data_IF_551519116984
#
_entry.id   IF_551519116984
#
_cell.length_a   1.000
_cell.length_b   1.000
_cell.length_c   1.000
_cell.angle_alpha   90.00
_cell.angle_beta   90.00
_cell.angle_gamma   90.00
#
_symmetry.space_group_name_H-M   'P 1'
#
loop_
_entity.id
_entity.type
_entity.pdbx_description
1 polymer ?
#
# COMPACT_ATOMS: atom_id res chain seq x y z
N UNK A 1 9.26 -12.01 -4.29
CA UNK A 1 10.20 -10.70 -4.60
C UNK A 1 10.64 -11.08 -6.04
N UNK A 2 10.42 -9.77 -7.28
CA UNK A 2 11.17 -10.42 -8.60
C UNK A 2 12.86 -9.93 -8.41
N UNK A 3 13.58 -10.24 -9.40
CA UNK A 3 15.46 -9.82 -9.49
C UNK A 3 15.31 -8.08 -9.34
N UNK A 4 15.66 -7.77 -8.51
CA UNK A 4 16.25 -6.31 -8.01
C UNK A 4 15.02 -5.61 -7.80
N UNK A 5 13.80 -6.40 -7.04
CA UNK A 5 12.93 -5.15 -6.41
C UNK A 5 13.38 -5.34 -5.01
N UNK A 6 12.94 -4.04 -4.39
CA UNK A 6 13.81 -4.34 -2.98
C UNK A 6 12.53 -3.55 -2.02
N UNK A 7 12.66 -3.89 -1.11
CA UNK A 7 11.26 -3.50 0.03
C UNK A 7 11.59 -1.81 0.77
N UNK A 8 11.12 -1.24 0.40
CA UNK A 8 11.45 0.38 0.80
C UNK A 8 10.58 0.81 2.02
N UNK A 9 8.80 0.33 2.23
CA UNK A 9 8.32 0.36 3.19
C UNK A 9 7.52 -0.47 3.53
N UNK A 10 7.00 -1.12 4.60
CA UNK A 10 6.47 -1.84 5.08
C UNK A 10 5.41 -1.69 6.32
N UNK A 11 3.68 -1.68 7.00
CA UNK A 11 2.92 -1.53 7.56
C UNK A 11 1.85 -2.30 7.80
N UNK A 12 1.20 -2.57 8.86
CA UNK A 12 0.66 -3.21 9.31
C UNK A 12 -0.48 -1.67 9.58
N UNK A 13 -1.49 -2.70 8.54
CA UNK A 13 -2.50 -1.58 8.24
C UNK A 13 -4.12 -1.66 8.45
N UNK A 14 -5.35 -1.32 8.47
CA UNK A 14 -6.16 -1.04 8.26
C UNK A 14 -6.90 -0.72 6.31
N UNK A 15 -7.30 -1.66 5.68
CA UNK A 15 -7.92 -1.02 4.37
C UNK A 15 -9.10 -0.86 4.58
N UNK A 16 -10.04 0.58 4.30
CA UNK A 16 -11.21 0.69 4.29
C UNK A 16 -12.07 -0.34 3.92
N UNK A 17 -12.10 -0.93 2.58
CA UNK A 17 -12.76 -2.53 2.19
C UNK A 17 -12.52 -3.66 2.43
N UNK A 18 -11.04 -3.82 2.35
CA UNK A 18 -10.65 -5.26 2.73
C UNK A 18 -9.86 -5.11 3.79
N UNK A 19 -10.12 -4.74 4.63
CA UNK A 19 -10.00 -4.88 6.40
C UNK A 19 -8.51 -4.66 6.50
N UNK A 20 -8.37 -5.98 7.94
CA UNK A 20 -6.46 -5.82 8.19
C UNK A 20 -5.63 -6.34 7.47
N UNK A 21 -4.62 -5.92 7.27
CA UNK A 21 -3.68 -6.25 6.45
C UNK A 21 -1.76 -5.75 6.64
N UNK A 22 -1.63 -5.43 5.63
CA UNK A 22 0.16 -5.52 5.58
C UNK A 22 0.66 -4.64 4.22
N UNK A 23 0.46 -3.23 4.17
CA UNK A 23 1.10 -2.80 2.76
C UNK A 23 2.51 -3.05 3.23
N UNK A 24 2.66 -2.28 1.97
CA UNK A 24 4.17 -2.73 1.70
C UNK A 24 4.19 -2.45 0.16
N UNK A 25 5.39 -1.37 0.49
CA UNK A 25 5.84 -0.15 -0.94
C UNK A 25 7.37 -0.94 -1.08
N UNK A 26 7.47 -1.29 -2.54
CA UNK A 26 8.62 -1.72 -3.02
C UNK A 26 9.35 -0.52 -3.89
N UNK A 27 10.33 -0.80 -4.57
CA UNK A 27 11.28 0.11 -5.59
C UNK A 27 10.30 -0.02 -7.05
N UNK A 28 9.42 -0.89 -7.18
CA UNK A 28 8.51 -1.37 -8.16
C UNK A 28 7.26 -1.59 -8.43
N UNK A 29 6.52 -1.63 -6.90
CA UNK A 29 5.12 -1.93 -6.21
C UNK A 29 4.41 -1.45 -5.11
N UNK A 30 3.26 -1.01 -5.16
CA UNK A 30 2.52 -1.09 -3.77
C UNK A 30 1.52 -2.56 -4.08
N UNK A 31 1.76 -2.89 -2.74
CA UNK A 31 1.41 -4.46 -2.69
C UNK A 31 0.75 -4.16 -1.27
N UNK A 32 -0.77 -5.18 -1.64
CA UNK A 32 -1.26 -5.43 -0.16
C UNK A 32 -1.82 -6.72 0.42
N UNK A 33 -1.61 -7.28 1.42
CA UNK A 33 -1.81 -8.64 1.65
C UNK A 33 -2.41 -8.68 2.61
N UNK A 34 -3.90 -9.29 2.50
CA UNK A 34 -4.71 -9.28 3.64
C UNK A 34 -4.07 -10.36 4.78
N UNK A 35 -4.47 -10.51 6.15
CA UNK A 35 -4.08 -11.00 7.36
C UNK A 35 -5.35 -11.77 7.56
N UNK A 36 -5.28 -12.87 8.34
CA UNK A 36 -6.43 -13.18 9.17
C UNK A 36 -5.13 -13.56 10.93
N UNK A 37 -6.23 -13.42 11.66
CA UNK A 37 -5.88 -13.55 13.15
C UNK A 37 -5.88 -12.30 13.54
N UNK A 38 -6.13 -12.02 14.95
CA UNK A 38 -6.11 -10.44 15.82
C UNK A 38 -5.03 -10.53 16.00
N UNK A 39 -3.88 -9.51 15.98
CA UNK A 39 -2.62 -9.59 16.60
C UNK A 39 -2.43 -10.13 17.89
N UNK A 40 -3.60 -9.59 19.39
CA UNK A 40 -3.57 -10.43 20.45
C UNK A 40 -3.28 -11.64 20.86
N UNK A 41 -3.51 -12.14 19.50
CA UNK A 41 -3.20 -14.07 19.42
C UNK A 41 -2.03 -14.57 19.03
N UNK A 42 -1.26 -13.71 18.77
CA UNK A 42 0.03 -14.11 17.96
C UNK A 42 0.02 -15.05 16.73
N UNK A 43 -1.12 -15.72 16.48
CA UNK A 43 -1.39 -16.12 14.94
C UNK A 43 -1.53 -15.92 13.93
N UNK A 44 -1.04 -14.23 13.67
CA UNK A 44 -1.02 -13.51 12.07
C UNK A 44 -0.42 -14.48 11.03
N UNK A 45 -1.18 -15.16 10.26
CA UNK A 45 -0.98 -15.30 8.50
C UNK A 45 -1.81 -14.34 7.55
N UNK A 46 -0.55 -14.45 6.52
CA UNK A 46 -0.75 -13.92 5.39
C UNK A 46 -1.44 -14.63 4.29
N UNK A 47 -2.55 -14.36 3.84
CA UNK A 47 -3.57 -15.11 3.40
C UNK A 47 -3.51 -15.25 1.67
N UNK A 48 -3.85 -13.51 1.34
CA UNK A 48 -3.49 -12.87 -0.15
C UNK A 48 -2.98 -11.82 -0.31
N UNK A 49 -2.23 -11.71 -1.19
CA UNK A 49 -2.13 -10.28 -1.56
C UNK A 49 -3.12 -10.08 -2.63
N UNK A 50 -4.35 -9.50 -2.15
CA UNK A 50 -5.16 -8.82 -2.96
C UNK A 50 -4.99 -7.67 -3.56
N UNK A 51 -3.91 -6.55 -3.10
CA UNK A 51 -3.25 -5.46 -4.06
C UNK A 51 -2.07 -5.79 -4.78
N UNK A 52 -1.78 -5.69 -5.62
CA UNK A 52 -0.80 -6.07 -6.31
C UNK A 52 -0.39 -4.74 -7.86
N UNK A 53 0.22 -3.60 -7.04
CA UNK A 53 0.09 -2.60 -8.64
C UNK A 53 1.20 -2.46 -8.77
N UNK A 54 1.65 -2.41 -10.02
CA UNK A 54 3.17 -1.55 -10.46
C UNK A 54 3.09 -0.32 -10.35
N UNK A 55 4.51 0.60 -9.79
CA UNK A 55 4.45 2.14 -9.54
C UNK A 55 3.98 3.38 -10.84
N UNK A 56 4.37 2.48 -12.03
CA UNK A 56 4.14 2.89 -13.01
C UNK A 56 2.50 3.19 -13.40
N UNK A 57 1.57 2.21 -12.64
CA UNK A 57 0.20 2.14 -12.84
C UNK A 57 -0.61 3.37 -11.80
N UNK A 58 0.15 3.55 -10.70
CA UNK A 58 -0.41 4.64 -9.51
C UNK A 58 -0.66 6.21 -10.30
N UNK A 59 -1.89 6.29 -10.54
CA UNK A 59 -2.07 7.48 -11.28
C UNK A 59 -2.33 8.80 -10.11
N UNK A 60 -2.64 8.62 -8.97
CA UNK A 60 -2.26 9.65 -7.65
C UNK A 60 -2.45 9.41 -6.22
N UNK A 61 -1.52 9.43 -5.46
CA UNK A 61 -1.22 9.55 -4.24
C UNK A 61 -2.12 10.80 -3.46
N UNK A 62 -2.63 10.65 -2.69
CA UNK A 62 -3.13 11.78 -1.69
C UNK A 62 -3.24 11.19 -0.22
N UNK A 63 -3.83 12.48 0.89
CA UNK A 63 -4.47 12.20 2.19
C UNK A 63 -5.56 11.98 2.22
N UNK A 64 -6.05 11.57 3.05
CA UNK A 64 -7.85 12.43 3.27
C UNK A 64 -7.85 12.15 4.85
N UNK A 65 -8.70 13.06 5.47
CA UNK A 65 -9.15 13.06 6.49
C UNK A 65 -8.16 14.32 7.88
N UNK A 66 -9.23 14.74 8.78
CA UNK A 66 -8.55 15.31 9.35
C UNK A 66 -8.26 14.79 10.66
N UNK A 67 -9.46 13.94 11.15
CA UNK A 67 -8.76 13.46 12.65
C UNK A 67 -8.71 11.97 12.00
N UNK A 68 -9.68 10.89 11.59
CA UNK A 68 -8.65 10.17 11.38
C UNK A 68 -8.10 10.05 9.32
N UNK A 69 -7.01 10.24 9.84
CA UNK A 69 -5.91 10.29 8.76
C UNK A 69 -5.54 9.04 8.10
N UNK A 70 -6.07 9.45 6.41
CA UNK A 70 -5.41 7.77 5.75
C UNK A 70 -4.82 8.38 4.30
N UNK A 71 -3.71 7.44 4.05
CA UNK A 71 -3.27 7.36 2.72
C UNK A 71 -4.12 7.11 2.40
N UNK A 72 -4.20 7.45 0.55
CA UNK A 72 -5.03 7.24 -0.23
C UNK A 72 -4.32 6.77 -1.78
N UNK A 73 -4.49 6.16 -2.54
CA UNK A 73 -3.76 5.92 -3.92
C UNK A 73 -4.97 5.49 -4.83
N UNK A 74 -5.23 6.19 -6.42
CA UNK A 74 -5.78 5.34 -7.22
C UNK A 74 -4.95 4.56 -7.83
N UNK A 75 -4.92 3.79 -8.97
CA UNK A 75 -4.44 2.86 -9.66
C UNK A 75 -5.28 2.02 -10.44
N UNK A 76 -4.55 2.42 -12.04
CA UNK A 76 -5.27 0.99 -12.80
C UNK A 76 -4.90 -0.26 -12.50
N UNK A 77 -6.41 -1.13 -12.66
CA UNK A 77 -6.11 -2.38 -12.40
C UNK A 77 -6.93 -2.91 -13.75
N UNK A 78 -7.05 -4.39 -13.78
CA UNK A 78 -7.56 -5.13 -14.80
C UNK A 78 -9.23 -4.99 -15.18
N UNK A 79 -9.62 -4.00 -13.66
CA UNK A 79 -11.40 -3.81 -13.84
C UNK A 79 -11.48 -2.27 -14.05
N UNK A 80 -10.42 -1.40 -14.26
CA UNK A 80 -10.20 -0.29 -14.46
C UNK A 80 -9.91 0.93 -13.31
N UNK A 81 -10.00 1.69 -13.14
CA UNK A 81 -9.65 2.55 -12.11
C UNK A 81 -10.06 2.20 -10.62
N UNK A 82 -9.12 2.07 -9.52
CA UNK A 82 -9.98 1.65 -8.06
C UNK A 82 -9.15 2.49 -7.51
N UNK A 83 -9.26 3.39 -6.00
CA UNK A 83 -8.77 3.62 -5.12
C UNK A 83 -9.19 3.23 -3.68
N UNK A 84 -7.67 2.76 -3.51
CA UNK A 84 -7.57 2.19 -1.97
C UNK A 84 -7.26 3.13 -0.93
N UNK A 85 -7.61 3.06 0.85
CA UNK A 85 -7.34 4.15 1.64
C UNK A 85 -7.18 3.24 2.44
N UNK A 86 -6.31 3.24 3.19
CA UNK A 86 -5.91 2.77 4.70
C UNK A 86 -5.16 3.75 5.60
N UNK A 87 -5.62 3.30 6.85
CA UNK A 87 -5.40 3.77 8.20
C UNK A 87 -3.95 3.30 8.57
N UNK A 88 -2.77 4.46 8.13
CA UNK A 88 -1.49 4.18 8.56
C UNK A 88 -1.49 5.15 9.99
N UNK A 89 0.04 4.77 10.46
CA UNK A 89 0.69 5.39 11.82
C UNK A 89 1.22 6.61 11.26
N UNK A 90 1.90 6.74 9.83
CA UNK A 90 2.24 8.07 9.39
C UNK A 90 2.04 8.40 7.82
N UNK A 91 0.61 8.91 7.64
CA UNK A 91 0.16 9.36 6.35
C UNK A 91 1.62 10.41 6.16
N UNK A 92 1.61 11.16 6.62
CA UNK A 92 2.99 12.24 5.79
C UNK A 92 3.72 11.57 4.96
N UNK A 93 4.57 10.25 6.08
CA UNK A 93 5.55 9.84 5.54
C UNK A 93 5.38 8.96 4.49
N UNK A 94 3.90 8.24 4.73
CA UNK A 94 3.69 7.17 3.62
C UNK A 94 3.43 8.01 1.94
N UNK A 95 2.83 8.69 2.71
CA UNK A 95 2.74 9.87 0.94
C UNK A 95 4.01 10.48 0.21
N UNK A 96 4.90 10.55 1.41
CA UNK A 96 6.34 10.91 0.53
C UNK A 96 6.91 9.68 -0.17
N UNK A 97 7.05 8.61 0.91
CA UNK A 97 8.08 7.87 0.17
C UNK A 97 7.52 7.08 -1.11
N UNK A 98 6.11 7.00 -1.04
CA UNK A 98 5.15 6.84 -2.42
C UNK A 98 5.61 7.23 -3.50
N UNK A 99 5.63 9.00 -3.41
CA UNK A 99 6.02 9.68 -4.14
C UNK A 99 7.35 9.69 -4.98
N UNK A 100 8.15 9.19 -3.36
CA UNK A 100 9.62 9.41 -4.39
C UNK A 100 10.14 8.17 -4.91
N UNK A 101 9.70 6.60 -4.41
CA UNK A 101 9.36 5.87 -5.08
C UNK A 101 8.64 5.88 -6.63
N UNK A 102 7.59 6.73 -6.76
CA UNK A 102 7.39 6.87 -8.37
C UNK A 102 8.43 7.32 -8.84
N UNK A 103 8.44 8.53 -8.84
CA UNK A 103 9.59 9.47 -9.32
C UNK A 103 11.96 8.47 -9.35
N UNK A 104 11.85 7.86 -8.23
CA UNK A 104 13.15 6.82 -8.45
C UNK A 104 12.38 5.73 -9.63
N UNK A 105 11.73 5.31 -9.81
CA UNK A 105 10.84 4.28 -10.52
C UNK A 105 10.52 5.15 -11.95
N UNK A 106 10.44 6.22 -12.30
CA UNK A 106 10.40 6.76 -13.59
C UNK A 106 12.00 7.40 -14.44
N UNK A 107 12.70 7.39 -13.40
CA UNK A 107 13.93 7.82 -14.12
C UNK A 107 15.08 6.85 -13.90
N UNK A 108 15.02 5.66 -13.91
CA UNK A 108 15.50 4.53 -14.25
C UNK A 108 15.13 4.13 -15.63
#
# INVERSE_FOLDING_TARGET
MEEGEKKLKQEDCYEDSLGAGVLTLTNKRLAFDKTKGRIMDFSKRFEETVIDVPLNDVKKVWKEGLLMKKICFTAKTKDGDNTYKFGVFSTGGWLNDIQDAIEDFKNQ
#
